data_IF_933755652730
#
_entry.id   IF_933755652730
#
_cell.length_a   1.000
_cell.length_b   1.000
_cell.length_c   1.000
_cell.angle_alpha   90.00
_cell.angle_beta   90.00
_cell.angle_gamma   90.00
#
_symmetry.space_group_name_H-M   'P 1'
#
loop_
_entity.id
_entity.type
_entity.pdbx_description
1 polymer ?
#
# COMPACT_ATOMS: atom_id res chain seq x y z
N UNK A 1 -33.66 10.97 -10.68
CA UNK A 1 -33.84 10.69 -9.45
C UNK A 1 -32.94 9.87 -8.82
N UNK A 2 -32.35 10.31 -7.34
CA UNK A 2 -30.78 9.74 -6.94
C UNK A 2 -31.87 8.16 -6.21
N UNK A 3 -31.44 7.08 -6.67
CA UNK A 3 -32.06 6.21 -5.92
C UNK A 3 -31.18 5.99 -5.00
N UNK A 4 -32.36 6.01 -3.69
CA UNK A 4 -31.89 5.51 -2.85
C UNK A 4 -31.33 4.02 -2.29
N UNK A 5 -29.65 4.11 -2.08
CA UNK A 5 -29.23 2.12 -1.91
C UNK A 5 -29.66 2.05 -0.68
N UNK A 6 -30.21 0.75 -0.16
CA UNK A 6 -30.06 0.05 1.13
C UNK A 6 -28.87 -0.16 1.92
N UNK A 7 -28.60 0.14 2.74
CA UNK A 7 -27.40 -1.01 3.62
C UNK A 7 -26.88 -2.20 3.16
N UNK A 8 -28.16 -3.07 2.58
CA UNK A 8 -27.81 -4.06 1.92
C UNK A 8 -27.50 -4.00 0.25
N UNK A 9 -27.40 -3.33 -0.48
CA UNK A 9 -27.43 -2.74 -1.62
C UNK A 9 -25.75 -2.13 -1.61
N UNK A 10 -25.01 -1.48 -0.69
CA UNK A 10 -23.82 -0.74 -0.49
C UNK A 10 -23.07 -2.07 -0.20
N UNK A 11 -23.14 -3.13 0.79
CA UNK A 11 -22.53 -4.01 0.93
C UNK A 11 -22.29 -5.10 0.48
N UNK A 12 -23.49 -5.65 0.25
CA UNK A 12 -23.55 -6.67 -1.24
C UNK A 12 -22.24 -6.92 -2.31
N UNK A 13 -22.58 -5.00 -3.08
CA UNK A 13 -21.47 -4.22 -4.21
C UNK A 13 -20.53 -4.41 -3.79
N UNK A 14 -19.97 -3.91 -2.44
CA UNK A 14 -18.51 -3.87 -1.97
C UNK A 14 -17.87 -5.20 -1.87
N UNK A 15 -18.22 -5.90 -0.88
CA UNK A 15 -17.75 -7.62 -0.71
C UNK A 15 -17.94 -8.18 -2.27
N UNK A 16 -18.93 -7.82 -3.02
CA UNK A 16 -18.75 -8.85 -4.17
C UNK A 16 -17.32 -8.13 -5.19
N UNK A 17 -17.54 -7.00 -5.30
CA UNK A 17 -16.56 -6.25 -6.37
C UNK A 17 -14.89 -6.47 -5.67
N UNK A 18 -14.86 -6.64 -4.11
CA UNK A 18 -13.60 -6.58 -3.76
C UNK A 18 -13.25 -8.19 -3.71
N UNK A 19 -14.45 -9.10 -3.43
CA UNK A 19 -13.78 -10.51 -3.35
C UNK A 19 -13.67 -11.28 -4.99
N UNK A 20 -14.44 -10.10 -5.87
CA UNK A 20 -14.19 -10.52 -7.42
C UNK A 20 -12.63 -10.55 -7.52
N UNK A 21 -12.63 -9.05 -7.57
CA UNK A 21 -11.30 -8.67 -7.81
C UNK A 21 -10.00 -9.63 -6.77
N UNK A 22 -9.85 -9.38 -5.66
CA UNK A 22 -9.52 -10.68 -4.80
C UNK A 22 -9.03 -11.79 -6.07
N UNK A 23 -10.07 -12.82 -6.08
CA UNK A 23 -10.26 -14.18 -6.81
C UNK A 23 -9.94 -14.05 -8.17
N UNK A 24 -9.93 -12.81 -8.84
CA UNK A 24 -9.06 -12.82 -10.43
C UNK A 24 -7.67 -13.07 -10.45
N UNK A 25 -7.27 -13.84 -9.95
CA UNK A 25 -5.67 -13.86 -10.11
C UNK A 25 -5.76 -14.76 -11.61
N UNK A 26 -5.04 -13.86 -12.45
CA UNK A 26 -5.01 -14.06 -13.86
C UNK A 26 -3.80 -12.78 -13.76
N UNK A 27 -2.85 -12.97 -15.10
CA UNK A 27 -2.03 -12.31 -15.55
C UNK A 27 -2.13 -10.79 -15.75
N UNK A 28 -3.74 -10.94 -16.80
CA UNK A 28 -4.44 -9.77 -16.66
C UNK A 28 -4.57 -8.59 -15.45
N UNK A 29 -4.64 -8.91 -14.12
CA UNK A 29 -4.70 -8.49 -13.28
C UNK A 29 -3.21 -8.09 -12.85
N UNK A 30 -2.17 -8.73 -13.40
CA UNK A 30 -0.87 -8.31 -12.48
C UNK A 30 -0.55 -7.46 -13.42
N UNK A 31 -0.75 -7.38 -14.83
CA UNK A 31 -0.35 -5.96 -15.51
C UNK A 31 -1.15 -4.85 -15.24
N UNK A 32 -2.62 -5.36 -15.28
CA UNK A 32 -3.15 -3.75 -14.53
C UNK A 32 -2.45 -3.12 -13.57
N UNK A 33 -2.05 -3.92 -12.08
CA UNK A 33 -1.47 -3.51 -11.17
C UNK A 33 -0.18 -3.03 -11.49
N UNK A 34 0.85 -3.64 -11.82
CA UNK A 34 1.61 -3.06 -13.00
C UNK A 34 1.63 -1.07 -13.71
N UNK A 35 0.83 -1.50 -14.56
CA UNK A 35 0.61 -0.13 -15.50
C UNK A 35 -0.22 0.84 -14.14
N UNK A 36 -1.06 0.53 -13.28
CA UNK A 36 -1.18 1.60 -12.09
C UNK A 36 0.23 2.03 -11.53
N UNK A 37 1.16 1.40 -11.44
CA UNK A 37 2.34 1.69 -10.26
C UNK A 37 3.52 2.53 -11.12
N UNK A 38 3.50 2.18 -12.44
CA UNK A 38 4.16 2.65 -13.50
C UNK A 38 3.80 3.90 -13.95
N UNK A 39 2.37 4.45 -13.97
CA UNK A 39 1.80 5.33 -14.40
C UNK A 39 2.03 6.51 -13.24
N UNK A 40 1.62 5.84 -11.80
CA UNK A 40 2.38 6.82 -10.72
C UNK A 40 3.97 7.11 -10.59
N UNK A 41 4.74 6.10 -10.87
CA UNK A 41 5.75 6.70 -11.09
C UNK A 41 6.30 7.14 -12.07
N UNK A 42 5.96 7.22 -12.96
CA UNK A 42 6.01 8.65 -14.68
C UNK A 42 5.28 9.78 -13.90
N UNK A 43 3.94 9.84 -13.02
CA UNK A 43 3.59 10.80 -12.41
C UNK A 43 4.79 11.78 -11.30
N UNK A 44 5.19 10.57 -10.22
CA UNK A 44 6.07 11.44 -9.38
C UNK A 44 7.49 11.81 -9.79
N UNK A 45 8.09 10.82 -10.66
CA UNK A 45 9.13 11.57 -11.25
C UNK A 45 8.89 12.79 -12.35
N UNK A 46 7.82 13.45 -12.98
CA UNK A 46 6.99 14.87 -13.27
C UNK A 46 7.35 15.84 -11.83
N UNK A 47 7.84 15.74 -10.79
CA UNK A 47 7.54 16.39 -9.57
C UNK A 47 8.87 16.91 -9.48
N UNK A 48 9.26 18.36 -9.41
CA UNK A 48 10.69 18.76 -9.69
C UNK A 48 11.28 18.95 -8.43
N UNK A 49 11.15 18.52 -7.39
CA UNK A 49 11.63 18.10 -6.10
C UNK A 49 11.33 16.25 -5.86
N UNK A 50 11.46 15.80 -6.83
CA UNK A 50 11.32 14.10 -6.57
C UNK A 50 13.07 13.21 -6.62
N UNK A 51 12.77 12.49 -5.54
CA UNK A 51 14.56 11.90 -5.49
C UNK A 51 13.95 10.31 -5.37
N UNK A 52 12.93 9.36 -6.08
CA UNK A 52 12.18 8.60 -5.87
C UNK A 52 11.12 8.38 -5.20
N UNK A 53 10.38 7.29 -5.93
CA UNK A 53 8.88 6.51 -5.13
C UNK A 53 9.10 4.89 -4.98
N UNK A 54 8.43 4.88 -4.32
CA UNK A 54 8.15 3.33 -3.31
C UNK A 54 7.00 2.82 -3.04
N UNK A 55 6.50 1.63 -3.20
CA UNK A 55 5.24 0.79 -2.45
C UNK A 55 5.36 0.01 -1.43
N UNK A 56 3.99 0.25 -1.15
CA UNK A 56 4.23 -0.59 0.21
C UNK A 56 2.61 -1.17 0.26
N UNK A 57 2.38 -2.28 1.35
CA UNK A 57 0.78 -3.06 1.12
C UNK A 57 1.30 -3.78 -0.15
N UNK A 58 -0.46 -4.17 -0.79
CA UNK A 58 -0.51 -4.85 -1.78
C UNK A 58 -0.48 -3.95 -3.42
N UNK A 59 -0.48 -4.78 -4.51
CA UNK A 59 0.27 -5.56 -4.34
C UNK A 59 2.16 -6.26 -3.97
N UNK A 60 2.88 -5.33 -3.54
CA UNK A 60 4.19 -5.16 -2.99
C UNK A 60 4.54 -6.30 -2.07
N UNK A 61 3.56 -6.93 -0.98
CA UNK A 61 3.70 -8.09 -0.76
C UNK A 61 3.72 -9.66 -0.83
N UNK A 62 3.46 -9.45 -2.08
CA UNK A 62 2.72 -10.75 -3.32
C UNK A 62 3.79 -10.68 -4.41
N UNK A 63 4.34 -9.57 -4.95
CA UNK A 63 5.03 -9.72 -5.77
C UNK A 63 6.60 -9.63 -5.73
N UNK A 64 7.14 -9.95 -6.61
CA UNK A 64 8.90 -9.56 -6.35
C UNK A 64 8.99 -8.00 -7.25
N UNK A 65 10.39 -7.61 -6.56
CA UNK A 65 10.45 -6.09 -6.90
C UNK A 65 10.39 -5.55 -8.11
N UNK A 66 9.94 -6.74 -8.92
CA UNK A 66 10.19 -6.28 -10.51
C UNK A 66 8.58 -6.63 -10.71
N UNK A 67 7.64 -6.88 -9.94
CA UNK A 67 6.64 -6.62 -10.20
C UNK A 67 6.03 -8.09 -10.78
N UNK A 68 6.92 -9.44 -10.70
CA UNK A 68 6.41 -10.57 -10.95
C UNK A 68 5.82 -11.46 -10.18
N UNK A 69 5.60 -12.25 -10.65
CA UNK A 69 4.71 -13.79 -9.64
C UNK A 69 3.39 -13.57 -10.11
N UNK A 70 3.03 -15.03 -9.46
CA UNK A 70 1.49 -15.35 -9.01
C UNK A 70 0.87 -14.53 -8.31
N UNK A 71 0.40 -13.72 -8.20
CA UNK A 71 -0.78 -13.58 -7.30
C UNK A 71 -1.71 -14.10 -6.30
N UNK A 72 -1.76 -14.60 -5.48
CA UNK A 72 -1.82 -15.44 -4.48
C UNK A 72 -3.35 -15.11 -4.17
N UNK A 73 -4.61 -15.99 -3.42
CA UNK A 73 -6.17 -15.84 -3.09
C UNK A 73 -6.07 -15.36 -1.22
N UNK A 74 -6.01 -14.24 -0.60
CA UNK A 74 -5.79 -14.17 0.24
C UNK A 74 -7.35 -13.76 1.05
N UNK A 75 -6.99 -15.42 1.45
CA UNK A 75 -8.72 -15.59 2.10
C UNK A 75 -9.27 -14.80 3.50
N UNK A 76 -8.23 -14.43 3.86
CA UNK A 76 -8.26 -12.94 5.30
C UNK A 76 -8.77 -12.31 4.37
N UNK A 77 -8.31 -11.72 3.49
CA UNK A 77 -9.14 -10.69 2.57
C UNK A 77 -10.51 -10.70 2.08
N UNK A 78 -10.88 -12.12 1.72
CA UNK A 78 -11.89 -12.72 1.22
C UNK A 78 -13.70 -12.09 2.69
N UNK A 79 -12.40 -12.81 4.01
CA UNK A 79 -13.17 -13.52 5.20
C UNK A 79 -13.45 -11.93 5.89
N UNK A 80 -12.68 -10.71 5.24
CA UNK A 80 -13.04 -9.51 6.24
C UNK A 80 -13.78 -8.38 5.29
N UNK A 81 -13.90 -8.74 3.81
CA UNK A 81 -15.26 -7.92 3.08
C UNK A 81 -16.71 -8.71 3.24
N UNK A 82 -16.69 -9.99 3.79
CA UNK A 82 -17.65 -10.88 4.06
C UNK A 82 -18.01 -9.98 5.43
N UNK A 83 -17.07 -10.12 6.04
CA UNK A 83 -17.81 -9.23 7.72
C UNK A 83 -18.62 -7.87 7.40
N UNK A 84 -18.45 -7.21 6.54
CA UNK A 84 -18.66 -5.96 6.15
C UNK A 84 -20.10 -6.24 5.62
N UNK A 85 -20.89 -7.44 5.28
CA UNK A 85 -21.50 -7.79 4.80
C UNK A 85 -23.30 -8.52 6.12
N UNK A 86 -22.06 -9.00 7.00
CA UNK A 86 -22.56 -9.46 8.52
C UNK A 86 -22.95 -7.98 9.33
N UNK A 87 -21.90 -7.10 9.26
CA UNK A 87 -21.98 -5.96 9.75
C UNK A 87 -23.43 -5.18 9.83
N UNK A 88 -23.75 -5.58 8.26
CA UNK A 88 -25.22 -5.07 7.79
C UNK A 88 -26.41 -6.00 7.77
N UNK A 89 -26.07 -7.26 8.40
CA UNK A 89 -27.30 -8.02 8.48
C UNK A 89 -28.41 -7.01 9.45
N UNK A 90 -28.34 -7.03 10.62
CA UNK A 90 -29.35 -5.94 11.44
C UNK A 90 -29.73 -5.13 10.98
N UNK A 91 -29.23 -4.03 10.21
CA UNK A 91 -30.14 -2.64 9.74
C UNK A 91 -29.78 -2.95 7.87
N UNK A 92 -30.06 -4.03 7.06
CA UNK A 92 -29.76 -4.51 5.86
C UNK A 92 -31.21 -3.94 5.13
N UNK A 93 -32.06 -3.17 5.55
CA UNK A 93 -33.25 -2.73 5.16
C UNK A 93 -33.54 -1.16 4.86
N UNK A 94 -32.99 -0.58 5.70
CA UNK A 94 -32.47 1.10 5.74
C UNK A 94 -31.65 1.49 5.01
N UNK A 95 -32.01 2.80 4.74
CA UNK A 95 -31.25 3.54 3.58
C UNK A 95 -30.12 4.00 3.87
N UNK A 96 -28.85 3.70 3.66
CA UNK A 96 -27.65 4.24 3.44
C UNK A 96 -27.48 5.60 3.58
N UNK A 97 -27.98 6.46 4.48
CA UNK A 97 -28.05 8.10 4.77
C UNK A 97 -26.59 8.72 3.91
N UNK A 98 -25.86 7.68 4.15
CA UNK A 98 -24.09 8.36 4.04
C UNK A 98 -23.85 8.28 2.20
N UNK A 99 -24.72 8.17 1.73
CA UNK A 99 -24.71 8.58 -0.27
C UNK A 99 -24.95 9.63 -0.08
N UNK A 100 -26.29 10.14 0.28
CA UNK A 100 -27.34 11.65 0.24
C UNK A 100 -26.63 12.71 0.63
N UNK A 101 -25.65 12.15 1.73
CA UNK A 101 -25.08 13.04 2.30
C UNK A 101 -23.75 13.53 1.92
N UNK A 102 -22.93 12.36 1.52
CA UNK A 102 -21.75 12.71 0.70
C UNK A 102 -22.17 13.25 -1.10
N UNK A 103 -23.19 13.06 -1.35
CA UNK A 103 -23.48 13.83 -2.47
C UNK A 103 -23.83 15.08 -2.75
N UNK A 104 -24.37 15.46 -1.30
CA UNK A 104 -24.87 16.88 -1.07
C UNK A 104 -23.87 17.77 -0.43
N UNK A 105 -22.86 17.38 0.04
CA UNK A 105 -22.19 18.43 1.43
C UNK A 105 -20.86 17.41 0.74
N UNK A 106 -20.07 16.76 0.23
CA UNK A 106 -18.84 16.61 0.11
C UNK A 106 -17.77 17.34 0.18
N UNK A 107 -17.70 18.35 -0.97
CA UNK A 107 -17.25 19.30 -1.63
C UNK A 107 -16.88 20.17 -0.30
N UNK A 108 -17.78 20.55 0.45
CA UNK A 108 -18.10 21.67 1.74
C UNK A 108 -17.66 20.89 3.23
N UNK A 109 -17.63 19.36 3.02
CA UNK A 109 -17.52 18.66 4.47
C UNK A 109 -15.74 18.62 4.83
N UNK A 110 -15.44 18.51 5.85
CA UNK A 110 -14.11 18.30 6.15
C UNK A 110 -13.64 16.61 6.07
N UNK A 111 -12.26 16.34 6.20
CA UNK A 111 -12.15 15.06 5.95
C UNK A 111 -13.12 13.91 6.87
N UNK A 112 -13.33 12.61 6.61
CA UNK A 112 -14.51 11.47 7.08
C UNK A 112 -13.99 11.31 8.29
N UNK A 113 -12.77 11.39 8.75
CA UNK A 113 -12.39 11.16 10.15
C UNK A 113 -12.75 11.73 10.32
N UNK A 114 -12.77 13.31 10.72
CA UNK A 114 -13.56 14.49 11.42
C UNK A 114 -15.26 14.40 11.32
N UNK A 115 -15.62 14.07 9.95
CA UNK A 115 -17.08 14.54 10.33
C UNK A 115 -18.00 12.96 10.59
N UNK A 116 -17.49 12.06 9.93
CA UNK A 116 -18.37 10.75 9.81
C UNK A 116 -18.16 9.71 11.02
N UNK A 117 -16.73 9.33 10.99
CA UNK A 117 -16.56 9.13 12.64
C UNK A 117 -17.29 9.61 13.95
N UNK A 118 -17.60 10.72 14.16
CA UNK A 118 -18.71 10.94 15.45
C UNK A 118 -20.23 10.94 14.90
N UNK A 119 -20.50 11.06 13.63
CA UNK A 119 -21.41 11.05 13.83
C UNK A 119 -22.69 9.49 13.58
N UNK A 120 -23.76 10.12 14.44
CA UNK A 120 -24.43 9.18 15.46
C UNK A 120 -25.53 8.31 13.77
N UNK A 121 -25.55 9.28 12.72
CA UNK A 121 -26.43 8.86 11.90
C UNK A 121 -26.27 6.85 11.08
N UNK A 122 -25.26 6.82 11.76
CA UNK A 122 -24.80 5.30 10.86
C UNK A 122 -24.10 4.32 12.14
N UNK A 123 -24.17 3.28 11.85
CA UNK A 123 -23.35 2.50 12.94
C UNK A 123 -21.90 2.33 12.35
N UNK A 124 -21.07 2.48 13.27
CA UNK A 124 -19.51 2.74 12.96
C UNK A 124 -18.67 1.92 11.37
N UNK A 125 -19.61 0.48 11.94
CA UNK A 125 -19.08 -0.28 10.66
C UNK A 125 -19.30 -0.24 9.21
N UNK A 126 -20.15 0.97 8.90
CA UNK A 126 -20.84 1.00 7.93
C UNK A 126 -21.23 2.34 7.39
N UNK A 127 -19.84 3.16 8.60
CA UNK A 127 -19.57 4.55 7.68
C UNK A 127 -19.03 4.36 6.19
N UNK A 128 -19.16 5.64 5.75
CA UNK A 128 -18.33 5.17 4.13
C UNK A 128 -16.96 4.95 4.47
N UNK A 129 -16.01 5.43 5.16
CA UNK A 129 -14.15 5.27 5.46
C UNK A 129 -14.12 3.26 5.64
N UNK A 130 -15.17 2.80 6.56
CA UNK A 130 -15.11 1.53 7.25
C UNK A 130 -15.31 0.66 5.21
N UNK A 131 -16.63 1.26 5.19
CA UNK A 131 -16.73 0.54 3.25
C UNK A 131 -15.85 0.56 2.46
N UNK A 132 -15.17 1.91 2.28
CA UNK A 132 -14.21 2.06 1.65
C UNK A 132 -13.02 1.55 1.62
N UNK A 133 -12.81 0.97 2.98
CA UNK A 133 -11.41 0.28 3.31
C UNK A 133 -10.98 -1.43 2.76
N UNK A 134 -12.33 -1.13 2.25
CA UNK A 134 -12.38 -2.46 1.81
C UNK A 134 -12.41 -2.65 -0.04
N UNK A 135 -12.33 -1.80 -0.30
CA UNK A 135 -11.72 -1.68 -2.08
C UNK A 135 -10.47 -1.89 -1.88
N UNK A 136 -9.82 -2.23 -2.87
CA UNK A 136 -8.80 -2.83 -3.41
C UNK A 136 -8.38 -1.21 -3.59
N UNK A 137 -7.07 -1.07 -3.16
CA UNK A 137 -6.14 0.36 -3.45
C UNK A 137 -4.33 -0.13 -3.39
N UNK A 138 -3.90 1.33 -3.38
CA UNK A 138 -2.28 0.87 -3.89
C UNK A 138 -1.72 1.95 -3.20
N UNK A 139 -0.96 1.43 -2.20
CA UNK A 139 -0.21 2.63 -1.19
C UNK A 139 1.23 3.21 -1.81
N UNK A 140 1.21 3.95 -2.76
CA UNK A 140 2.52 4.87 -3.21
C UNK A 140 3.02 5.98 -1.91
N UNK A 141 3.75 5.88 -2.63
CA UNK A 141 5.03 7.06 -2.16
C UNK A 141 5.62 7.20 -3.07
N UNK A 142 6.12 9.15 -2.43
CA UNK A 142 7.08 9.89 -3.42
C UNK A 142 7.65 10.49 -2.11
N UNK A 143 9.12 10.21 -2.72
CA UNK A 143 10.01 10.62 -2.18
C UNK A 143 10.82 12.31 -2.45
N UNK A 144 11.09 13.03 -1.57
CA UNK A 144 10.76 14.23 -2.06
C UNK A 144 12.50 15.24 -1.37
N UNK A 145 13.15 15.80 -1.91
CA UNK A 145 14.04 16.82 -1.36
C UNK A 145 13.50 17.22 0.10
N UNK A 146 14.68 17.66 1.07
CA UNK A 146 14.39 17.90 2.44
C UNK A 146 13.56 19.46 2.55
N UNK A 147 13.34 19.49 3.58
CA UNK A 147 12.40 20.81 2.96
C UNK A 147 11.30 21.09 1.90
N UNK A 148 11.08 20.45 0.89
CA UNK A 148 10.47 20.64 0.02
C UNK A 148 9.14 19.71 -0.67
N UNK A 149 8.18 19.68 1.30
CA UNK A 149 6.94 18.79 1.19
C UNK A 149 6.01 19.59 0.73
N UNK A 150 5.97 20.76 0.49
CA UNK A 150 5.09 21.56 0.17
C UNK A 150 4.79 21.74 -1.49
N UNK A 151 6.25 21.94 -1.83
CA UNK A 151 6.56 22.05 -2.99
C UNK A 151 5.92 20.21 -3.81
N UNK A 152 6.16 19.54 -3.22
CA UNK A 152 6.30 18.73 -3.94
C UNK A 152 4.32 18.00 -3.96
N UNK A 153 3.89 17.96 -2.33
CA UNK A 153 2.88 18.08 -2.39
C UNK A 153 1.36 19.04 -3.45
N UNK A 154 2.16 20.70 -3.73
CA UNK A 154 1.11 21.16 -4.90
C UNK A 154 1.45 20.38 -6.30
N UNK A 155 2.95 20.27 -6.58
CA UNK A 155 2.82 19.41 -7.41
C UNK A 155 2.25 18.50 -8.19
N UNK A 156 2.32 16.90 -7.33
CA UNK A 156 1.79 15.75 -7.40
C UNK A 156 0.10 16.19 -7.27
N UNK A 157 -0.33 17.27 -6.26
CA UNK A 157 -1.80 17.23 -6.60
C UNK A 157 -1.85 17.18 -7.51
N UNK A 158 -1.84 18.76 -8.60
CA UNK A 158 -2.08 18.77 -9.90
C UNK A 158 -1.93 17.80 -11.33
N UNK A 159 -0.97 17.09 -10.81
CA UNK A 159 -0.65 15.46 -11.83
C UNK A 159 -1.43 14.76 -11.36
N UNK A 160 -1.68 13.87 -10.30
CA UNK A 160 -2.73 13.33 -9.90
C UNK A 160 -4.26 13.77 -10.43
N UNK A 161 -4.64 14.78 -10.33
CA UNK A 161 -5.71 15.24 -10.80
C UNK A 161 -5.48 15.41 -12.27
N UNK A 162 -4.73 15.96 -13.19
CA UNK A 162 -4.65 15.92 -14.45
C UNK A 162 -4.55 14.31 -15.45
N UNK A 163 -3.83 13.53 -14.40
CA UNK A 163 -4.00 12.40 -14.92
C UNK A 163 -5.18 11.23 -14.51
N UNK A 164 -7.00 11.73 -13.56
CA UNK A 164 -7.40 11.30 -12.99
C UNK A 164 -7.27 10.50 -12.38
N UNK A 165 -5.96 10.23 -11.27
CA UNK A 165 -5.67 9.12 -10.61
C UNK A 165 -6.07 9.72 -8.92
N UNK A 166 -6.85 9.21 -8.42
CA UNK A 166 -7.74 9.78 -7.40
C UNK A 166 -7.35 8.47 -5.90
N UNK A 167 -7.20 9.68 -5.12
CA UNK A 167 -7.59 8.46 -3.84
C UNK A 167 -8.89 8.03 -3.16
N UNK A 168 -9.41 7.07 -2.63
CA UNK A 168 -10.06 6.79 -2.03
C UNK A 168 -11.25 7.95 -1.14
N UNK A 169 -10.52 8.40 -0.60
CA UNK A 169 -11.05 9.71 0.19
C UNK A 169 -11.39 10.56 -0.08
N UNK A 170 -10.70 11.31 -1.27
CA UNK A 170 -11.49 12.56 -2.11
C UNK A 170 -12.37 12.08 -3.02
N UNK A 171 -13.22 11.09 -3.16
CA UNK A 171 -14.14 10.26 -4.46
C UNK A 171 -15.00 9.15 -3.69
N UNK A 172 -15.28 9.46 -2.70
CA UNK A 172 -15.37 7.95 -2.03
C UNK A 172 -16.59 6.84 -3.07
N UNK A 173 -17.64 7.97 -3.06
CA UNK A 173 -18.31 7.26 -4.30
C UNK A 173 -18.32 6.75 -5.89
N UNK A 174 -17.10 8.00 -6.43
CA UNK A 174 -16.63 7.22 -7.48
C UNK A 174 -15.79 6.07 -7.24
N UNK A 175 -14.86 6.30 -6.67
CA UNK A 175 -14.04 4.80 -5.40
C UNK A 175 -14.63 3.62 -6.19
N UNK A 176 -16.00 3.72 -5.27
CA UNK A 176 -17.19 2.28 -5.00
C UNK A 176 -17.69 1.97 -6.47
N UNK A 177 -18.08 2.82 -7.78
CA UNK A 177 -18.29 2.61 -8.55
C UNK A 177 -17.00 2.33 -9.87
N UNK A 178 -15.70 2.45 -9.92
CA UNK A 178 -14.83 2.28 -10.68
C UNK A 178 -14.35 0.83 -10.05
N UNK A 179 -14.17 0.39 -8.79
CA UNK A 179 -13.87 -0.80 -8.13
C UNK A 179 -14.72 -1.66 -8.80
N UNK A 180 -16.24 -1.77 -8.61
CA UNK A 180 -16.94 -2.58 -9.52
C UNK A 180 -16.96 -2.81 -11.10
N UNK A 181 -16.19 -1.26 -11.67
CA UNK A 181 -15.88 -1.44 -13.11
C UNK A 181 -14.51 -2.81 -13.14
N UNK A 182 -13.56 -2.46 -12.52
CA UNK A 182 -12.55 -2.85 -12.58
C UNK A 182 -12.46 -4.12 -12.20
N UNK A 183 -12.92 -4.60 -11.35
CA UNK A 183 -13.48 -6.26 -10.99
C UNK A 183 -14.24 -6.55 -12.34
N UNK A 184 -15.04 -6.10 -12.68
CA UNK A 184 -16.41 -6.91 -13.75
C UNK A 184 -15.04 -7.09 -15.28
N UNK A 185 -14.06 -5.61 -15.51
CA UNK A 185 -13.82 -6.08 -16.38
C UNK A 185 -12.14 -7.35 -16.15
N UNK A 186 -11.83 -7.40 -15.58
CA UNK A 186 -10.85 -8.44 -14.86
C UNK A 186 -11.48 -9.34 -15.47
N UNK A 187 -12.46 -9.39 -14.25
CA UNK A 187 -13.19 -11.22 -14.37
C UNK A 187 -13.45 -11.11 -16.20
N UNK A 188 -13.67 -10.44 -16.85
CA UNK A 188 -14.51 -10.42 -18.25
C UNK A 188 -13.27 -11.10 -18.77
N UNK A 189 -11.67 -10.61 -19.00
CA UNK A 189 -10.62 -10.72 -19.39
C UNK A 189 -10.57 -9.60 -20.34
N UNK A 190 -11.15 -8.72 -20.00
CA UNK A 190 -10.54 -6.85 -20.00
C UNK A 190 -9.77 -6.19 -19.23
N UNK A 191 -9.07 -5.43 -20.30
CA UNK A 191 -8.07 -4.85 -19.72
C UNK A 191 -9.23 -3.20 -19.18
N UNK A 192 -9.02 -2.65 -17.36
CA UNK A 192 -9.73 -1.51 -16.88
C UNK A 192 -8.91 -0.63 -17.66
N UNK A 193 -9.90 0.68 -17.50
CA UNK A 193 -9.29 1.83 -17.98
C UNK A 193 -9.06 2.76 -17.11
N UNK A 194 -9.81 2.65 -15.92
CA UNK A 194 -9.63 3.49 -15.10
C UNK A 194 -9.10 2.52 -13.73
N UNK A 195 -8.11 3.75 -13.15
CA UNK A 195 -6.85 3.64 -11.87
C UNK A 195 -7.80 2.95 -11.30
N UNK A 196 -6.87 1.95 -9.85
CA UNK A 196 -7.40 1.98 -8.88
C UNK A 196 -7.45 3.19 -8.05
N UNK A 197 -8.25 3.46 -6.67
CA UNK A 197 -7.69 4.14 -6.03
C UNK A 197 -6.28 4.19 -5.18
N UNK A 198 -5.62 5.24 -4.74
CA UNK A 198 -4.37 4.88 -4.29
C UNK A 198 -4.38 5.95 -2.87
N UNK A 199 -4.01 5.35 -2.34
CA UNK A 199 -3.31 6.34 -0.67
C UNK A 199 -1.70 6.54 -1.08
N UNK A 200 -1.20 7.92 -1.07
CA UNK A 200 -0.48 8.70 -1.57
C UNK A 200 -0.09 9.28 -0.61
N UNK A 201 1.69 9.04 -0.42
CA UNK A 201 2.01 9.98 0.69
C UNK A 201 3.43 10.66 -0.46
N UNK A 202 3.83 11.37 1.15
CA UNK A 202 5.13 12.19 0.67
C UNK A 202 5.67 12.14 1.80
N UNK A 203 7.36 11.65 1.53
CA UNK A 203 8.51 11.90 2.76
C UNK A 203 9.46 11.96 2.00
N UNK A 204 10.57 12.92 3.17
CA UNK A 204 11.63 13.52 3.03
C UNK A 204 12.56 12.78 3.01
N UNK A 205 13.76 12.77 1.82
CA UNK A 205 14.82 11.51 1.00
C UNK A 205 15.60 11.55 2.66
N UNK A 206 15.82 12.18 3.43
CA UNK A 206 16.92 12.00 4.79
C UNK A 206 15.96 11.11 5.38
N UNK A 207 14.69 11.42 5.59
CA UNK A 207 13.68 10.86 6.69
C UNK A 207 13.66 9.38 6.62
N UNK A 208 13.48 9.04 5.19
CA UNK A 208 13.55 7.67 4.57
C UNK A 208 14.35 6.80 4.83
N UNK A 209 15.84 7.62 4.40
CA UNK A 209 16.89 6.52 4.69
C UNK A 209 17.63 6.83 6.01
N UNK A 210 17.05 7.70 7.39
CA UNK A 210 17.34 7.30 8.39
C UNK A 210 16.35 6.07 8.57
N UNK A 211 15.53 6.21 8.57
CA UNK A 211 14.77 4.84 8.71
C UNK A 211 15.53 3.50 8.25
N UNK A 212 15.27 3.45 6.80
CA UNK A 212 16.05 2.54 6.03
C UNK A 212 17.13 2.17 6.93
N UNK A 213 18.22 3.07 7.30
CA UNK A 213 19.51 2.76 7.89
C UNK A 213 19.35 2.23 9.39
N UNK A 214 18.35 2.47 10.08
CA UNK A 214 17.83 2.51 11.63
C UNK A 214 17.33 0.86 12.18
N UNK A 215 16.95 0.35 11.06
CA UNK A 215 16.51 -0.99 10.87
C UNK A 215 17.27 -2.14 11.43
N UNK A 216 18.36 -2.40 10.73
CA UNK A 216 19.59 -3.51 11.29
C UNK A 216 19.42 -3.52 12.65
N UNK A 217 19.83 -1.98 13.46
CA UNK A 217 20.15 -1.93 14.63
C UNK A 217 18.79 -2.21 15.51
N UNK A 218 17.59 -1.64 15.13
CA UNK A 218 16.02 -2.18 15.71
C UNK A 218 16.16 -3.26 15.68
N UNK A 219 16.06 -4.15 14.87
CA UNK A 219 15.82 -5.71 14.85
C UNK A 219 17.14 -5.86 15.68
N UNK A 220 18.28 -5.62 16.26
CA UNK A 220 19.08 -6.56 16.64
C UNK A 220 18.69 -6.03 18.73
N UNK A 221 18.45 -4.42 18.89
CA UNK A 221 17.65 -4.33 19.94
C UNK A 221 16.64 -5.01 20.08
N UNK A 222 15.57 -5.17 19.22
CA UNK A 222 14.41 -5.63 19.71
C UNK A 222 14.35 -7.09 20.06
N UNK A 223 15.79 -8.00 19.22
CA UNK A 223 15.89 -9.24 20.28
C UNK A 223 16.67 -9.27 21.58
N UNK A 224 17.43 -8.33 21.47
CA UNK A 224 18.33 -8.39 22.93
C UNK A 224 17.18 -8.00 23.76
N UNK A 225 16.31 -7.28 23.88
CA UNK A 225 15.51 -6.53 24.53
C UNK A 225 13.94 -7.42 24.55
N UNK A 226 14.04 -8.72 23.91
CA UNK A 226 12.43 -9.21 23.87
C UNK A 226 11.68 -8.45 23.52
N UNK A 227 11.80 -7.40 22.59
CA UNK A 227 10.57 -6.53 22.22
C UNK A 227 9.83 -6.80 21.11
N UNK A 228 9.03 -5.97 20.85
CA UNK A 228 7.97 -6.12 19.49
C UNK A 228 9.24 -4.69 18.75
N UNK A 229 9.89 -5.18 17.52
CA UNK A 229 10.70 -4.01 16.79
C UNK A 229 9.49 -2.97 16.62
N UNK A 230 10.17 -1.59 16.09
CA UNK A 230 9.14 -0.60 16.42
C UNK A 230 9.85 0.54 15.47
N UNK A 231 9.48 0.95 14.13
CA UNK A 231 10.09 2.33 13.89
C UNK A 231 9.27 3.04 13.46
N UNK A 232 8.89 4.27 13.92
CA UNK A 232 7.75 5.18 13.78
C UNK A 232 7.79 6.13 12.39
N UNK A 233 7.19 5.80 11.58
CA UNK A 233 6.98 6.88 10.80
C UNK A 233 5.53 7.23 10.71
N UNK A 234 5.86 8.39 9.78
CA UNK A 234 4.47 9.75 9.55
C UNK A 234 4.69 10.41 8.53
N UNK A 235 3.77 9.79 7.43
CA UNK A 235 3.78 10.67 6.04
C UNK A 235 3.09 11.85 6.33
N UNK A 236 3.57 12.58 4.96
CA UNK A 236 2.39 13.24 4.72
C UNK A 236 1.36 12.74 3.21
N UNK A 237 0.19 12.22 3.78
CA UNK A 237 -1.08 11.65 3.36
C UNK A 237 -1.64 12.47 2.70
N UNK A 238 -2.02 12.20 1.53
CA UNK A 238 -3.52 12.89 0.97
C UNK A 238 -4.98 11.94 0.89
N UNK A 239 -5.62 12.96 2.28
CA UNK A 239 -6.61 12.37 1.86
C UNK A 239 -7.68 13.32 1.93
N UNK A 240 -8.33 13.84 2.36
CA UNK A 240 -9.14 14.69 1.43
C UNK A 240 -8.10 16.27 1.46
N UNK A 241 -7.68 16.07 2.05
CA UNK A 241 -6.38 17.17 1.92
C UNK A 241 -5.32 16.80 2.36
N UNK A 242 -3.81 17.43 2.21
CA UNK A 242 -2.97 16.67 2.31
C UNK A 242 -2.48 17.10 4.21
N UNK A 243 -2.61 16.33 4.94
CA UNK A 243 -2.27 15.85 6.58
C UNK A 243 -1.02 15.05 6.99
N UNK A 244 -0.48 15.40 8.13
CA UNK A 244 0.05 14.33 8.51
C UNK A 244 -0.98 13.40 9.84
N UNK A 245 -0.58 12.60 8.98
CA UNK A 245 -1.50 11.20 10.38
C UNK A 245 -1.60 11.28 11.53
N UNK A 246 -2.30 11.48 12.29
CA UNK A 246 -2.55 11.33 13.75
C UNK A 246 -1.29 10.84 14.37
N UNK A 247 -1.23 9.32 14.06
CA UNK A 247 -0.65 7.94 14.73
C UNK A 247 0.69 7.42 14.00
N UNK A 248 1.66 7.62 14.59
CA UNK A 248 2.54 6.96 13.56
C UNK A 248 2.26 5.11 13.32
N UNK A 249 2.79 4.65 12.49
CA UNK A 249 2.58 3.78 12.29
C UNK A 249 4.02 3.01 12.11
N UNK A 250 4.30 1.37 12.16
CA UNK A 250 5.67 0.74 12.26
C UNK A 250 6.05 0.48 10.80
N UNK A 251 7.00 1.43 10.64
CA UNK A 251 7.85 0.67 9.15
C UNK A 251 8.59 -0.63 8.93
N UNK A 252 8.98 -1.08 10.24
CA UNK A 252 9.61 -2.71 10.07
C UNK A 252 8.81 -3.24 9.43
N UNK A 253 7.72 -3.47 9.42
CA UNK A 253 6.47 -4.54 8.97
C UNK A 253 6.48 -3.99 7.03
N UNK A 254 6.50 -2.69 7.19
CA UNK A 254 6.75 -2.12 5.55
C UNK A 254 7.82 -2.73 4.95
N UNK A 255 9.05 -2.27 5.66
CA UNK A 255 9.99 -2.78 4.94
C UNK A 255 10.69 -4.16 4.98
N UNK A 256 9.86 -5.13 5.60
CA UNK A 256 10.32 -6.77 5.72
C UNK A 256 9.55 -6.97 4.63
N UNK A 257 7.91 -6.90 4.61
CA UNK A 257 6.90 -6.87 3.72
C UNK A 257 7.38 -7.07 2.13
N UNK A 258 7.04 -5.06 2.21
CA UNK A 258 6.67 -4.77 1.11
C UNK A 258 7.40 -3.78 0.78
N UNK A 259 8.66 -3.09 1.23
CA UNK A 259 8.94 -2.31 0.71
C UNK A 259 9.63 -2.45 -0.98
N UNK A 260 9.29 -1.79 -1.78
CA UNK A 260 9.74 -1.84 -2.99
C UNK A 260 9.94 -0.70 -3.74
N UNK A 261 11.06 -0.05 -3.63
CA UNK A 261 11.83 1.08 -4.65
C UNK A 261 11.71 1.18 -5.61
N UNK A 262 11.41 2.40 -6.46
CA UNK A 262 11.27 3.05 -7.78
C UNK A 262 12.11 4.14 -8.32
N UNK A 263 12.54 4.04 -9.32
CA UNK A 263 14.08 5.40 -9.83
C UNK A 263 14.31 5.74 -8.26
N UNK A 264 15.39 5.15 -7.34
CA UNK A 264 16.13 5.77 -6.24
C UNK A 264 17.33 6.23 -7.10
N UNK A 265 17.77 7.55 -6.50
CA UNK A 265 19.18 7.77 -6.66
C UNK A 265 20.33 6.93 -6.02
N UNK A 266 21.33 6.70 -7.19
CA UNK A 266 22.53 5.42 -6.49
C UNK A 266 22.75 5.46 -5.43
N UNK A 267 23.08 6.80 -4.49
CA UNK A 267 23.11 6.57 -3.16
C UNK A 267 21.86 6.15 -1.96
N UNK A 268 20.73 6.10 -2.95
CA UNK A 268 19.30 5.78 -2.14
C UNK A 268 19.13 4.26 -2.13
N UNK A 269 19.59 3.95 -3.40
CA UNK A 269 20.14 2.68 -3.40
C UNK A 269 21.11 1.85 -2.59
N UNK A 270 21.79 2.39 -2.93
CA UNK A 270 23.66 1.57 -1.55
C UNK A 270 23.09 1.92 -0.65
N UNK A 271 22.11 2.21 0.42
CA UNK A 271 21.70 2.52 1.32
C UNK A 271 21.12 1.55 2.02
N UNK A 272 19.54 1.70 1.03
CA UNK A 272 18.81 0.27 0.91
C UNK A 272 19.68 -1.13 0.76
N UNK A 273 20.58 -1.28 0.25
CA UNK A 273 21.10 -2.09 -0.25
C UNK A 273 21.98 -2.91 1.07
N UNK A 274 22.58 -2.00 1.75
CA UNK A 274 23.32 -2.05 2.76
C UNK A 274 22.72 -2.26 4.17
N UNK A 275 21.67 -1.71 4.07
CA UNK A 275 20.78 -2.03 4.96
C UNK A 275 20.22 -3.42 5.16
N UNK A 276 19.55 -3.94 3.77
CA UNK A 276 18.89 -4.96 3.66
C UNK A 276 20.43 -6.50 3.70
N UNK A 277 21.48 -5.98 3.23
CA UNK A 277 22.89 -7.07 3.43
C UNK A 277 22.88 -7.14 4.58
N UNK A 278 22.94 -5.95 6.19
CA UNK A 278 22.89 -6.66 7.90
C UNK A 278 21.64 -7.35 8.08
N UNK A 279 20.56 -6.83 7.49
CA UNK A 279 19.59 -7.33 7.96
C UNK A 279 19.69 -9.16 7.74
N UNK A 280 19.99 -9.50 6.58
CA UNK A 280 20.30 -10.89 6.30
C UNK A 280 21.03 -11.55 6.49
N UNK A 281 22.45 -10.62 7.74
CA UNK A 281 23.68 -11.19 7.57
C UNK A 281 23.26 -11.62 9.06
N UNK A 282 22.59 -10.67 9.87
CA UNK A 282 22.69 -10.80 11.42
C UNK A 282 21.55 -11.46 11.58
N UNK A 283 20.34 -11.95 11.20
CA UNK A 283 19.56 -12.79 11.28
C UNK A 283 18.79 -13.98 10.29
N UNK A 284 18.31 -14.43 10.64
CA UNK A 284 17.90 -15.90 9.78
C UNK A 284 16.07 -15.85 9.29
N UNK A 285 15.83 -16.41 8.38
CA UNK A 285 14.76 -15.86 7.53
C UNK A 285 13.61 -16.27 8.84
N UNK A 286 13.66 -16.83 9.93
CA UNK A 286 12.87 -17.45 10.35
C UNK A 286 12.65 -16.17 11.51
N UNK A 287 13.52 -16.06 11.95
CA UNK A 287 13.84 -14.70 12.99
C UNK A 287 13.07 -14.03 12.32
N UNK A 288 13.19 -12.98 11.15
CA UNK A 288 13.23 -12.09 9.89
C UNK A 288 11.13 -12.12 10.07
N UNK A 289 11.06 -13.15 9.56
CA UNK A 289 9.74 -13.78 9.73
C UNK A 289 8.70 -13.46 11.21
N UNK A 290 9.23 -14.29 12.18
CA UNK A 290 8.89 -13.64 13.55
C UNK A 290 8.84 -12.31 13.88
N UNK A 291 9.66 -11.04 13.74
CA UNK A 291 9.66 -10.03 13.53
C UNK A 291 8.55 -9.02 12.68
N UNK A 292 8.21 -9.84 10.96
CA UNK A 292 7.73 -9.07 10.56
C UNK A 292 6.19 -9.57 11.13
N UNK A 293 5.68 -10.67 11.75
CA UNK A 293 4.35 -10.93 12.41
C UNK A 293 4.68 -9.82 13.65
N UNK A 294 5.39 -9.63 14.36
CA UNK A 294 5.35 -9.05 15.84
C UNK A 294 4.97 -7.34 15.41
N UNK A 295 5.54 -7.26 14.40
CA UNK A 295 5.21 -5.69 13.86
C UNK A 295 4.11 -5.52 13.14
N UNK A 296 3.10 -6.67 12.52
CA UNK A 296 2.02 -6.72 11.67
C UNK A 296 0.47 -5.93 12.89
N UNK A 297 -0.02 -5.12 12.20
CA UNK A 297 -1.56 -5.24 12.83
C UNK A 297 -2.04 -6.84 12.62
N UNK A 298 -3.26 -6.91 13.33
CA UNK A 298 -3.96 -7.65 13.53
C UNK A 298 -4.72 -8.17 12.41
N UNK A 299 -4.69 -7.46 11.41
CA UNK A 299 -5.10 -7.86 10.43
C UNK A 299 -4.30 -8.42 8.97
N UNK A 300 -3.30 -8.05 9.35
CA UNK A 300 -1.89 -8.06 8.41
C UNK A 300 -1.05 -9.86 8.84
N UNK A 301 -1.00 -9.60 10.18
CA UNK A 301 -1.25 -10.99 11.30
C UNK A 301 -2.01 -12.08 10.52
N UNK A 302 -2.80 -11.91 10.57
CA UNK A 302 -3.95 -12.96 9.80
C UNK A 302 -3.84 -13.55 8.49
N UNK A 303 -3.71 -12.16 7.78
CA UNK A 303 -2.75 -12.21 6.12
C UNK A 303 -1.80 -13.27 6.01
N UNK A 304 -0.33 -12.91 6.76
CA UNK A 304 0.32 -13.74 6.82
C UNK A 304 0.32 -15.03 7.68
N UNK A 305 -0.47 -15.74 7.83
CA UNK A 305 -0.86 -16.95 8.32
C UNK A 305 -1.52 -17.76 7.38
N UNK A 306 -1.44 -17.26 5.63
CA UNK A 306 -1.69 -17.89 4.39
C UNK A 306 -0.10 -18.29 3.89
N UNK A 307 0.09 -19.55 4.17
CA UNK A 307 1.50 -20.65 3.67
C UNK A 307 2.08 -19.94 2.12
N UNK A 308 1.07 -19.56 1.72
CA UNK A 308 1.62 -18.63 0.11
C UNK A 308 1.98 -17.31 0.26
N UNK A 309 1.96 -16.36 1.70
CA UNK A 309 2.22 -15.25 2.06
C UNK A 309 3.80 -15.44 2.62
N UNK A 310 3.56 -16.79 3.50
CA UNK A 310 4.84 -16.71 3.98
C UNK A 310 6.24 -17.45 2.91
N UNK A 311 6.02 -17.91 2.39
CA UNK A 311 7.08 -18.42 1.02
C UNK A 311 7.09 -17.26 0.08
N UNK A 312 6.45 -16.72 -0.16
CA UNK A 312 6.49 -15.15 -0.69
C UNK A 312 7.39 -14.53 0.16
N UNK A 313 7.20 -14.17 1.56
CA UNK A 313 8.15 -13.62 2.11
C UNK A 313 9.49 -14.52 1.83
N UNK A 314 9.75 -15.45 2.03
CA UNK A 314 10.92 -16.32 2.30
C UNK A 314 11.63 -15.91 0.98
N UNK A 315 11.36 -16.37 -0.27
CA UNK A 315 11.41 -15.47 -1.45
C UNK A 315 12.22 -14.49 -1.52
N UNK A 316 11.26 -13.34 -1.07
CA UNK A 316 11.96 -12.00 -0.65
C UNK A 316 13.16 -12.10 -0.18
N UNK A 317 12.96 -12.37 1.00
CA UNK A 317 14.37 -12.33 2.28
C UNK A 317 15.66 -13.12 1.26
N UNK A 318 15.59 -14.15 0.64
CA UNK A 318 16.62 -14.84 -0.48
C UNK A 318 17.05 -14.20 -1.50
N UNK A 319 16.12 -13.70 -1.62
CA UNK A 319 16.53 -12.37 -3.64
C UNK A 319 17.15 -11.21 -2.52
N UNK A 320 17.39 -10.70 -1.74
CA UNK A 320 18.06 -10.18 -1.18
C UNK A 320 19.81 -10.53 -0.70
N UNK A 321 19.93 -11.63 -0.61
CA UNK A 321 21.59 -12.27 -0.44
C UNK A 321 21.72 -12.74 -1.69
N UNK A 322 20.81 -12.75 -3.03
CA UNK A 322 21.19 -13.35 -4.46
C UNK A 322 21.96 -12.27 -4.74
N UNK A 323 21.07 -11.16 -4.93
CA UNK A 323 21.80 -9.63 -5.39
C UNK A 323 23.17 -8.91 -4.56
N UNK A 324 23.82 -9.53 -3.79
CA UNK A 324 25.03 -9.46 -3.23
C UNK A 324 25.83 -10.50 -3.74
N UNK A 325 25.51 -11.54 -4.09
CA UNK A 325 26.66 -12.65 -4.58
C UNK A 325 27.04 -12.54 -6.27
N UNK A 326 25.78 -11.48 -7.21
CA UNK A 326 26.04 -11.24 -8.30
C UNK A 326 26.84 -10.05 -8.04
N UNK A 327 26.84 -8.83 -7.43
CA UNK A 327 27.49 -7.58 -7.38
C UNK A 327 28.63 -8.04 -7.12
N UNK A 328 29.17 -9.17 -6.23
CA UNK A 328 30.28 -9.65 -5.95
C UNK A 328 31.45 -10.25 -6.61
N UNK A 329 30.42 -11.15 -7.62
CA UNK A 329 31.12 -11.73 -8.74
C UNK A 329 30.98 -10.78 -9.88
N UNK A 330 30.50 -9.52 -10.01
CA UNK A 330 31.01 -8.42 -11.59
C UNK A 330 32.16 -7.88 -10.64
N UNK A 331 32.24 -7.43 -9.10
CA UNK A 331 33.56 -6.62 -9.14
C UNK A 331 34.58 -7.75 -9.05
N UNK A 332 34.43 -9.60 -9.29
CA UNK A 332 35.89 -10.01 -9.18
C UNK A 332 36.30 -10.59 -11.16
N UNK A 333 35.17 -9.88 -11.29
CA UNK A 333 35.44 -9.89 -13.12
C UNK A 333 36.28 -8.71 -13.54
N UNK A 334 36.05 -7.72 -13.25
CA UNK A 334 36.58 -6.40 -13.24
C UNK A 334 38.36 -6.19 -12.95
N UNK A 335 38.72 -7.01 -12.27
CA UNK A 335 40.47 -7.69 -11.49
C UNK A 335 40.83 -8.24 -12.61
N UNK A 336 40.77 -8.06 -14.05
CA UNK A 336 41.84 -8.55 -14.96
C UNK A 336 43.09 -8.40 -14.64
N UNK A 337 43.79 -9.67 -14.81
CA UNK A 337 45.19 -9.57 -14.37
C UNK A 337 46.09 -8.62 -15.07
N UNK A 338 46.69 -7.82 -14.63
CA UNK A 338 47.66 -7.04 -15.24
C UNK A 338 48.92 -8.19 -15.27
N UNK A 339 48.75 -7.55 -17.17
CA UNK A 339 49.42 -8.45 -17.66
C UNK A 339 51.10 -7.64 -17.41
N UNK A 340 52.45 -8.40 -16.74
CA UNK A 340 53.66 -7.97 -17.18
C UNK A 340 53.96 -8.12 -18.34
#
# INVERSE_FOLDING_TARGET
MNESKTIKDVVEEVEKSSTTFEKTNTDLKRKFLKWNIEAFNMIASSVSVNRGSFGTGYPFYVLDENLNGEIPIISEQIRYNRQLVRDGEPVQKSIWQCKSCLERNYDIMPDLKIVCKPCQNMIDSLKPRKIINRLPDLDMWLVCEDGSIEQAQAELSKLLEKYNMRTSDVSPLQSLSDVVKISTNLKDGEFPKVFLPIDAHIMEKSKLMELVEQVPDELQLAKLEERKPYLPIRPKSLRKEWQYDDEAYNFIYDYLSAFTAFNFTEGMEETLQKSRTRVIRENTPEELFDFLTQAATPANFRRFQEHELEEIFYRRITGWGEQLTKERGELEEDEGPELE
#
